data_IF_790340342893
#
_entry.id   IF_790340342893
#
_cell.length_a   1.000
_cell.length_b   1.000
_cell.length_c   1.000
_cell.angle_alpha   90.00
_cell.angle_beta   90.00
_cell.angle_gamma   90.00
#
_symmetry.space_group_name_H-M   'P 1'
#
loop_
_entity.id
_entity.type
_entity.pdbx_description
1 polymer ?
#
# COMPACT_ATOMS: atom_id res chain seq x y z
N UNK A 1 1.69 2.05 -26.82
CA UNK A 1 1.48 1.32 -25.38
C UNK A 1 2.32 1.98 -24.23
N UNK A 2 1.55 2.03 -22.74
CA UNK A 2 2.91 2.25 -22.05
C UNK A 2 3.78 1.27 -21.85
N UNK A 3 4.81 0.85 -21.17
CA UNK A 3 5.96 0.01 -20.20
C UNK A 3 4.69 -0.74 -19.47
N UNK A 4 5.73 -1.95 -19.08
CA UNK A 4 4.46 -2.96 -18.61
C UNK A 4 5.05 -2.19 -17.06
N UNK A 5 3.92 -2.95 -16.12
CA UNK A 5 4.06 -2.12 -14.90
C UNK A 5 5.32 -2.34 -13.99
N UNK A 6 5.75 -3.60 -14.07
CA UNK A 6 7.19 -3.94 -13.62
C UNK A 6 8.81 -2.96 -13.62
N UNK A 7 8.21 -2.64 -14.68
CA UNK A 7 9.39 -1.53 -15.55
C UNK A 7 9.38 -0.21 -15.21
N UNK A 8 7.95 0.26 -15.42
CA UNK A 8 7.83 1.89 -15.33
C UNK A 8 6.57 1.74 -14.41
N UNK A 9 6.56 2.47 -13.34
CA UNK A 9 5.58 2.51 -11.97
C UNK A 9 4.56 3.83 -12.31
N UNK A 10 4.66 4.30 -13.48
CA UNK A 10 3.92 5.40 -13.85
C UNK A 10 1.58 5.29 -13.17
N UNK A 11 1.59 4.21 -14.15
CA UNK A 11 0.23 3.53 -13.69
C UNK A 11 -0.03 3.45 -12.39
N UNK A 12 0.99 2.65 -11.33
CA UNK A 12 0.86 1.90 -10.38
C UNK A 12 0.92 3.21 -9.43
N UNK A 13 1.79 4.04 -9.42
CA UNK A 13 1.77 5.48 -8.55
C UNK A 13 0.59 5.99 -8.80
N UNK A 14 -0.01 6.38 -9.99
CA UNK A 14 -1.23 7.31 -10.28
C UNK A 14 -2.44 6.31 -9.95
N UNK A 15 -2.54 5.28 -9.84
CA UNK A 15 -3.62 4.07 -9.03
C UNK A 15 -3.36 4.16 -7.53
N UNK A 16 -2.37 3.97 -6.89
CA UNK A 16 -2.24 4.41 -5.50
C UNK A 16 -2.20 5.62 -4.90
N UNK A 17 -2.16 7.09 -5.65
CA UNK A 17 -2.76 8.20 -5.79
C UNK A 17 -4.05 8.60 -5.44
N UNK A 18 -4.62 7.85 -6.32
CA UNK A 18 -6.30 7.70 -6.37
C UNK A 18 -6.50 6.48 -5.27
N UNK A 19 -6.61 5.52 -5.31
CA UNK A 19 -7.09 5.17 -4.04
C UNK A 19 -6.95 5.50 -2.69
N UNK A 20 -5.55 6.57 -2.38
CA UNK A 20 -5.25 7.12 -1.46
C UNK A 20 -6.91 7.84 -1.55
N UNK A 21 -6.95 8.81 -2.02
CA UNK A 21 -8.47 9.78 -2.47
C UNK A 21 -9.41 9.24 -1.93
N UNK A 22 -9.53 7.99 -1.80
CA UNK A 22 -10.73 7.15 -1.87
C UNK A 22 -11.36 6.87 0.05
N UNK A 23 -12.14 7.38 0.49
CA UNK A 23 -12.28 7.03 2.04
C UNK A 23 -13.00 5.90 2.38
N UNK A 24 -13.64 5.09 1.07
CA UNK A 24 -14.18 3.53 1.51
C UNK A 24 -12.82 2.83 1.36
N UNK A 25 -12.04 2.74 0.92
CA UNK A 25 -10.17 2.10 0.60
C UNK A 25 -9.95 2.17 2.11
N UNK A 26 -9.69 0.98 2.73
CA UNK A 26 -9.58 0.36 4.37
C UNK A 26 -7.55 0.33 3.97
N UNK A 27 -6.98 -0.22 3.11
CA UNK A 27 -5.33 -0.39 2.92
C UNK A 27 -5.24 -0.06 1.54
N UNK A 28 -3.78 -0.07 1.32
CA UNK A 28 -3.11 -0.36 -0.31
C UNK A 28 -2.26 -1.51 -0.08
N UNK A 29 -2.40 -2.47 -1.16
CA UNK A 29 -1.69 -3.87 -0.77
C UNK A 29 -0.49 -3.71 -2.47
N UNK A 30 0.95 -3.37 -1.86
CA UNK A 30 1.67 -3.76 -2.85
C UNK A 30 2.39 -4.71 -2.90
N UNK A 31 2.84 -5.47 -4.28
CA UNK A 31 3.88 -5.97 -4.39
C UNK A 31 5.17 -5.74 -5.35
N UNK A 32 6.15 -5.74 -4.41
CA UNK A 32 7.50 -5.04 -5.22
C UNK A 32 8.29 -6.70 -6.08
N UNK A 33 8.16 -7.04 -7.11
CA UNK A 33 8.93 -7.96 -7.81
C UNK A 33 10.43 -7.25 -8.22
N UNK A 34 11.34 -7.89 -7.90
CA UNK A 34 12.37 -7.88 -7.97
C UNK A 34 13.21 -8.44 -9.83
N UNK A 35 14.72 -8.62 -9.80
CA UNK A 35 14.99 -9.50 -10.69
C UNK A 35 14.95 -8.86 -12.20
N UNK A 36 16.07 -9.97 -12.84
CA UNK A 36 15.59 -9.24 -14.26
C UNK A 36 15.07 -8.98 -14.85
N UNK A 37 14.75 -7.46 -16.28
CA UNK A 37 13.69 -7.06 -16.44
C UNK A 37 12.72 -6.28 -15.77
N UNK A 38 13.10 -6.39 -14.36
CA UNK A 38 12.56 -5.22 -13.41
C UNK A 38 12.81 -4.24 -12.93
N UNK A 39 12.57 -2.81 -12.76
CA UNK A 39 13.01 -1.28 -12.66
C UNK A 39 14.42 -1.60 -11.83
N UNK A 40 15.44 -0.60 -12.46
CA UNK A 40 16.17 -1.07 -11.10
C UNK A 40 16.55 -0.97 -10.00
N UNK A 41 15.53 0.29 -9.43
CA UNK A 41 15.16 0.52 -8.09
C UNK A 41 13.63 0.41 -7.75
N UNK A 42 12.83 -0.50 -7.48
CA UNK A 42 11.52 -0.36 -7.76
C UNK A 42 11.43 0.63 -6.02
N UNK A 43 12.21 0.93 -5.22
CA UNK A 43 11.71 1.48 -3.54
C UNK A 43 11.71 3.05 -4.21
N UNK A 44 12.82 3.31 -4.84
CA UNK A 44 13.22 4.39 -4.88
C UNK A 44 11.76 5.65 -5.58
N UNK A 45 11.35 4.74 -6.60
CA UNK A 45 10.18 5.37 -7.18
C UNK A 45 9.04 5.50 -6.39
N UNK A 46 8.52 4.25 -5.37
CA UNK A 46 7.81 3.82 -4.65
C UNK A 46 7.45 3.96 -3.48
N UNK A 47 8.81 5.17 -3.00
CA UNK A 47 9.34 5.77 -1.86
C UNK A 47 8.34 6.95 -1.77
N UNK A 48 8.69 8.05 -2.57
CA UNK A 48 8.14 8.77 -2.31
C UNK A 48 6.11 9.02 -3.24
N UNK A 49 5.77 8.24 -3.55
CA UNK A 49 4.19 8.25 -3.89
C UNK A 49 3.58 7.40 -2.65
N UNK A 50 4.34 6.63 -1.45
CA UNK A 50 3.69 5.50 -0.36
C UNK A 50 3.69 7.08 0.62
N UNK A 51 4.58 7.89 0.58
CA UNK A 51 4.62 9.25 1.43
C UNK A 51 3.37 10.01 0.78
N UNK A 52 3.32 10.12 0.03
CA UNK A 52 2.57 11.24 -0.48
C UNK A 52 0.97 10.84 -0.46
N UNK A 53 0.50 9.91 -0.88
CA UNK A 53 -0.36 8.63 -0.51
C UNK A 53 -1.12 8.82 1.26
N UNK A 54 -0.17 8.48 2.00
CA UNK A 54 -0.12 8.18 3.08
C UNK A 54 -0.73 9.94 3.66
N UNK A 55 -0.11 10.84 3.00
CA UNK A 55 -0.02 12.64 3.46
C UNK A 55 -1.66 12.77 2.89
N UNK A 56 -1.92 12.21 2.12
CA UNK A 56 -3.34 13.07 1.18
C UNK A 56 -4.23 12.03 2.18
N UNK A 57 -3.81 10.78 2.52
CA UNK A 57 -5.62 10.40 3.34
C UNK A 57 -5.72 10.90 4.77
N UNK A 58 -4.04 11.67 5.34
CA UNK A 58 -4.24 12.54 6.99
C UNK A 58 -4.87 13.70 6.65
N UNK A 59 -4.46 14.13 5.42
CA UNK A 59 -5.58 15.97 4.86
C UNK A 59 -6.96 15.24 5.14
N UNK A 60 -7.44 14.13 4.65
CA UNK A 60 -8.88 13.68 5.14
C UNK A 60 -9.13 13.37 6.90
N UNK A 61 -8.28 13.31 7.30
CA UNK A 61 -8.43 12.82 8.99
C UNK A 61 -8.67 11.35 8.70
N UNK A 62 -7.91 10.63 7.97
CA UNK A 62 -7.71 9.48 8.08
C UNK A 62 -6.47 8.68 7.99
N UNK A 63 -6.04 7.70 8.26
CA UNK A 63 -5.06 6.51 7.96
C UNK A 63 -4.72 5.75 7.29
N UNK A 64 -3.82 5.56 5.82
CA UNK A 64 -4.12 4.85 4.97
C UNK A 64 -2.82 3.96 5.42
N UNK A 65 -2.94 2.17 5.67
CA UNK A 65 -2.14 1.21 5.85
C UNK A 65 -1.54 0.87 4.61
N UNK A 66 -0.34 0.91 4.24
CA UNK A 66 0.11 0.58 2.75
C UNK A 66 1.11 -0.29 3.59
N UNK A 67 0.54 -1.80 2.74
CA UNK A 67 0.79 -2.91 3.18
C UNK A 67 2.13 -3.48 1.86
N UNK A 68 2.87 -4.06 2.26
CA UNK A 68 3.81 -4.24 0.92
C UNK A 68 4.30 -5.75 1.63
N UNK A 69 4.98 -6.44 0.29
CA UNK A 69 5.38 -7.47 0.04
C UNK A 69 6.68 -7.47 -1.00
N UNK A 70 7.88 -7.58 -0.84
CA UNK A 70 9.02 -7.52 -1.77
C UNK A 70 9.10 -9.33 -1.86
N UNK A 71 9.01 -9.39 -3.69
CA UNK A 71 8.90 -11.06 -3.76
C UNK A 71 10.64 -10.62 -5.00
N UNK A 72 11.86 -11.08 -4.29
CA UNK A 72 12.81 -11.44 -4.68
C UNK A 72 13.71 -11.80 -3.80
N UNK A 73 15.30 -12.03 -4.54
CA UNK A 73 16.40 -12.78 -3.84
C UNK A 73 17.45 -11.99 -3.75
N UNK A 74 18.08 -12.25 -2.59
CA UNK A 74 19.86 -11.90 -2.48
C UNK A 74 20.46 -11.59 -3.74
N UNK A 75 20.05 -12.39 -4.80
CA UNK A 75 21.22 -12.50 -5.68
C UNK A 75 20.21 -11.89 -6.61
N UNK A 76 19.60 -11.19 -6.86
CA UNK A 76 19.08 -10.37 -7.38
C UNK A 76 19.52 -8.82 -7.57
N UNK A 77 19.45 -7.95 -9.40
CA UNK A 77 20.56 -6.76 -9.20
C UNK A 77 20.11 -6.44 -8.39
N UNK A 78 18.58 -5.92 -8.08
CA UNK A 78 18.13 -4.65 -6.55
C UNK A 78 18.14 -5.71 -5.27
N UNK A 79 19.07 -4.64 -4.38
CA UNK A 79 19.34 -5.04 -2.94
C UNK A 79 17.92 -5.33 -2.13
N UNK A 80 17.92 -6.50 -2.02
CA UNK A 80 16.45 -6.88 -1.31
C UNK A 80 16.30 -6.45 -0.13
N UNK A 81 17.42 -6.53 0.74
CA UNK A 81 16.96 -5.54 2.37
C UNK A 81 17.00 -3.93 2.44
N UNK A 82 17.56 -3.30 1.18
CA UNK A 82 17.51 -1.95 0.56
C UNK A 82 16.26 -1.56 0.31
N UNK A 83 15.98 -2.32 -0.55
CA UNK A 83 14.49 -2.15 -1.06
C UNK A 83 13.54 -2.21 -0.15
N UNK A 84 13.57 -3.69 0.49
CA UNK A 84 12.32 -3.43 2.05
C UNK A 84 12.60 -2.50 2.60
N UNK A 85 13.74 -1.84 3.58
CA UNK A 85 14.20 -0.59 4.13
C UNK A 85 13.64 0.57 3.62
N UNK A 86 13.92 0.94 2.34
CA UNK A 86 13.44 1.91 1.98
C UNK A 86 11.96 1.91 1.87
N UNK A 87 11.46 1.04 1.59
CA UNK A 87 9.53 1.11 2.18
C UNK A 87 8.95 0.97 2.90
N UNK A 88 9.70 0.76 3.93
CA UNK A 88 9.48 0.72 4.99
C UNK A 88 9.93 2.18 5.45
N UNK A 89 11.03 2.52 5.20
CA UNK A 89 10.92 4.28 6.13
C UNK A 89 9.82 5.11 5.79
N UNK A 90 9.79 5.05 4.22
CA UNK A 90 8.20 5.48 2.98
C UNK A 90 7.24 5.49 4.25
N UNK A 91 7.05 4.43 5.18
CA UNK A 91 5.62 4.29 6.09
C UNK A 91 5.17 3.14 5.31
N UNK A 92 5.44 2.05 4.54
CA UNK A 92 4.94 1.16 4.06
C UNK A 92 5.41 -0.09 5.47
N UNK A 93 4.11 -0.84 5.51
CA UNK A 93 4.62 -2.17 6.45
C UNK A 93 4.82 -3.38 5.30
N UNK A 94 6.01 -4.04 6.13
CA UNK A 94 6.53 -4.94 5.21
C UNK A 94 6.04 -6.16 5.64
N UNK A 95 5.91 -7.22 4.64
CA UNK A 95 5.46 -8.30 4.93
C UNK A 95 6.55 -10.08 3.92
N UNK A 96 6.73 -10.58 4.81
CA UNK A 96 7.27 -11.44 4.46
C UNK A 96 6.87 -12.28 3.39
N UNK A 97 5.79 -12.39 2.88
CA UNK A 97 4.86 -12.95 1.65
C UNK A 97 3.64 -12.45 1.65
N UNK A 98 3.88 -12.43 0.08
CA UNK A 98 1.85 -12.12 -0.67
C UNK A 98 0.74 -12.55 0.68
N UNK A 99 1.04 -13.82 0.99
CA UNK A 99 -0.11 -14.50 2.07
C UNK A 99 -0.48 -13.80 3.64
N UNK A 100 1.09 -13.33 3.77
CA UNK A 100 0.78 -12.45 5.10
C UNK A 100 0.50 -10.93 4.89
N UNK A 101 0.42 -10.85 3.52
CA UNK A 101 -0.15 -9.26 3.61
C UNK A 101 -1.26 -9.17 3.25
N UNK A 102 -1.96 -10.43 2.48
CA UNK A 102 -3.41 -10.83 1.89
C UNK A 102 -4.23 -10.68 3.67
N UNK A 103 -3.25 -11.64 4.37
CA UNK A 103 -4.06 -11.91 5.56
C UNK A 103 -3.97 -10.32 6.34
N UNK A 104 -3.13 -9.81 6.42
CA UNK A 104 -3.32 -8.12 6.92
C UNK A 104 -4.61 -7.31 6.37
N UNK A 105 -4.00 -7.46 4.98
CA UNK A 105 -5.41 -6.70 4.53
C UNK A 105 -6.51 -7.28 4.76
N UNK A 106 -6.59 -8.21 5.08
CA UNK A 106 -8.37 -8.81 5.32
C UNK A 106 -8.55 -8.16 7.19
N UNK A 107 -7.76 -8.10 7.87
CA UNK A 107 -7.96 -7.88 8.83
C UNK A 107 -8.13 -6.86 9.13
N UNK A 108 -7.37 -5.57 8.33
CA UNK A 108 -8.07 -4.34 8.78
C UNK A 108 -9.08 -3.92 7.95
N UNK A 109 -9.21 -4.68 6.48
CA UNK A 109 -10.58 -4.21 6.12
C UNK A 109 -11.94 -5.12 7.07
N UNK A 110 -11.95 -5.93 7.90
CA UNK A 110 -12.84 -6.24 8.58
C UNK A 110 -13.46 -5.49 9.59
N UNK A 111 -11.97 -5.02 10.15
CA UNK A 111 -12.33 -3.51 11.47
C UNK A 111 -12.83 -2.45 10.67
N UNK A 112 -12.16 -2.21 9.13
CA UNK A 112 -13.20 -0.90 9.03
C UNK A 112 -14.91 -1.11 8.55
N UNK A 113 -14.85 -2.07 8.59
CA UNK A 113 -16.52 -2.59 8.19
C UNK A 113 -17.18 -2.69 9.47
N UNK A 114 -16.70 -3.38 10.44
CA UNK A 114 -17.29 -3.28 11.68
C UNK A 114 -17.55 -1.97 12.58
N UNK A 115 -16.51 -1.15 12.61
CA UNK A 115 -16.49 0.19 12.73
C UNK A 115 -17.75 1.06 11.79
N UNK A 116 -17.74 0.96 10.81
CA UNK A 116 -18.99 1.67 10.11
C UNK A 116 -20.15 1.42 10.48
N UNK A 117 -20.26 0.10 10.92
CA UNK A 117 -21.30 -0.31 11.22
C UNK A 117 -21.89 -0.05 12.70
N UNK A 118 -20.86 -0.05 13.32
CA UNK A 118 -20.93 0.59 15.10
C UNK A 118 -21.35 1.68 14.75
N UNK A 119 -21.15 2.76 13.62
CA UNK A 119 -21.62 4.12 13.43
C UNK A 119 -22.72 4.69 13.06
N UNK A 120 -22.78 3.54 11.84
CA UNK A 120 -24.50 3.54 11.27
C UNK A 120 -25.29 2.96 12.44
N UNK A 121 -25.29 1.83 13.73
CA UNK A 121 -26.30 1.94 14.51
C UNK A 121 -26.48 2.97 15.77
N UNK A 122 -25.24 3.77 15.88
CA UNK A 122 -25.13 5.09 16.66
C UNK A 122 -26.06 5.76 16.07
N UNK A 123 -26.18 6.42 14.84
CA UNK A 123 -26.64 6.73 13.79
C UNK A 123 -28.56 7.24 14.14
N UNK A 124 -28.96 5.57 13.92
CA UNK A 124 -30.19 5.07 13.77
C UNK A 124 -30.87 5.06 15.74
N UNK A 125 -30.09 5.61 16.52
CA UNK A 125 -30.39 5.14 17.82
C UNK A 125 -30.28 6.68 18.81
N UNK A 126 -29.70 7.68 18.02
CA UNK A 126 -29.59 9.31 18.60
C UNK A 126 -30.59 10.09 18.01
N UNK A 127 -31.74 9.58 17.13
CA UNK A 127 -32.50 10.55 16.45
C UNK A 127 -34.03 10.70 17.67
N UNK A 128 -33.68 11.81 18.32
CA UNK A 128 -35.11 12.18 19.23
C UNK A 128 -34.88 13.18 19.14
#
# INVERSE_FOLDING_TARGET
GRPHPMIDYGVRIERLLKEAGDPTVACVVLDVVLGYGSHPNPAKVLAPAIRRAKTAARGQGRELPVICFVCGTDADPQPLETQKAMLADAGAEIFGSSTGAAHAAQAIASRMAADDNVSARRVMQGGE
#
